data_IF_512828369187
#
_entry.id   IF_512828369187
#
_cell.length_a   1.000
_cell.length_b   1.000
_cell.length_c   1.000
_cell.angle_alpha   90.00
_cell.angle_beta   90.00
_cell.angle_gamma   90.00
#
_symmetry.space_group_name_H-M   'P 1'
#
loop_
_entity.id
_entity.type
_entity.pdbx_description
1 polymer ?
#
# COMPACT_ATOMS: atom_id res chain seq x y z
N UNK A 1 -2.35 8.87 -9.55
CA UNK A 1 -2.08 7.32 -10.15
C UNK A 1 -1.30 6.40 -9.88
N UNK A 2 0.81 6.82 -9.91
CA UNK A 2 1.69 5.96 -9.37
C UNK A 2 1.26 5.18 -8.43
N UNK A 3 1.29 6.06 -7.06
CA UNK A 3 0.68 5.64 -5.68
C UNK A 3 -0.36 4.37 -5.65
N UNK A 4 -1.50 4.46 -6.20
CA UNK A 4 -2.58 3.21 -6.80
C UNK A 4 -1.88 2.30 -6.75
N UNK A 5 -1.37 2.20 -8.36
CA UNK A 5 -0.63 1.20 -8.95
C UNK A 5 0.31 0.23 -7.67
N UNK A 6 1.14 1.39 -7.43
CA UNK A 6 2.28 0.42 -6.35
C UNK A 6 1.31 -0.08 -5.35
N UNK A 7 0.54 0.49 -4.69
CA UNK A 7 -0.25 -0.26 -3.82
C UNK A 7 -1.43 -1.53 -3.76
N UNK A 8 -1.36 -1.48 -5.52
CA UNK A 8 -2.17 -2.82 -5.90
C UNK A 8 -1.10 -3.79 -6.37
N UNK A 9 -0.22 -3.36 -7.18
CA UNK A 9 1.19 -3.84 -7.14
C UNK A 9 1.71 -5.04 -5.78
N UNK A 10 1.60 -4.28 -4.73
CA UNK A 10 2.38 -4.93 -3.68
C UNK A 10 1.20 -6.16 -2.98
N UNK A 11 -0.30 -5.70 -3.29
CA UNK A 11 -1.04 -6.95 -2.67
C UNK A 11 -1.46 -7.70 -3.80
N UNK A 12 -0.50 -7.74 -5.24
CA UNK A 12 -1.05 -9.00 -6.20
C UNK A 12 0.09 -10.34 -6.02
N UNK A 13 -0.30 -11.76 -6.66
CA UNK A 13 1.09 -12.15 -6.76
C UNK A 13 2.19 -11.99 -7.64
N UNK A 14 3.25 -11.83 -7.15
CA UNK A 14 4.08 -11.60 -8.23
C UNK A 14 4.31 -12.01 -9.46
N UNK A 15 3.36 -13.18 -9.74
CA UNK A 15 3.00 -13.60 -11.28
C UNK A 15 2.05 -12.94 -11.91
N UNK A 16 1.27 -12.03 -11.52
CA UNK A 16 0.47 -11.02 -11.83
C UNK A 16 1.14 -9.61 -12.01
N UNK A 17 2.54 -9.56 -11.83
CA UNK A 17 2.87 -8.04 -11.39
C UNK A 17 3.07 -7.75 -13.24
N UNK A 18 3.10 -6.87 -14.15
CA UNK A 18 3.29 -6.58 -15.41
C UNK A 18 3.98 -5.31 -15.37
N UNK A 19 4.96 -5.77 -16.51
CA UNK A 19 6.16 -4.80 -16.41
C UNK A 19 7.75 -4.67 -15.83
N UNK A 20 8.57 -4.07 -15.65
CA UNK A 20 9.55 -4.45 -15.01
C UNK A 20 9.41 -4.69 -13.36
N UNK A 21 10.29 -5.46 -13.06
CA UNK A 21 10.27 -6.20 -11.81
C UNK A 21 10.83 -4.94 -10.78
N UNK A 22 9.25 -4.41 -10.11
CA UNK A 22 9.46 -3.34 -8.93
C UNK A 22 10.54 -4.46 -8.02
N UNK A 23 10.94 -3.60 -7.03
CA UNK A 23 11.83 -3.67 -5.82
C UNK A 23 11.15 -4.14 -4.70
N UNK A 24 11.27 -5.47 -4.38
CA UNK A 24 10.47 -5.54 -3.17
C UNK A 24 10.71 -4.79 -1.54
N UNK A 25 11.80 -3.93 -1.53
CA UNK A 25 11.61 -2.87 -0.19
C UNK A 25 10.79 -1.98 -0.93
N UNK A 26 10.28 -1.60 -1.94
CA UNK A 26 9.55 -0.36 -2.78
C UNK A 26 8.22 -0.82 -2.27
N UNK A 27 7.70 -2.36 -2.47
CA UNK A 27 6.32 -2.73 -2.30
C UNK A 27 6.19 -2.77 -0.98
N UNK A 28 7.27 -3.24 -0.53
CA UNK A 28 7.05 -3.36 1.69
C UNK A 28 6.96 -1.62 2.23
N UNK A 29 7.76 -1.06 1.70
CA UNK A 29 7.51 0.58 2.31
C UNK A 29 6.36 0.94 1.60
N UNK A 30 5.15 0.82 0.46
CA UNK A 30 3.92 0.87 0.07
C UNK A 30 3.39 0.37 1.06
N UNK A 31 3.39 -1.18 1.05
CA UNK A 31 2.25 -1.56 2.17
C UNK A 31 2.67 -0.99 3.25
N UNK A 32 3.71 -0.68 4.03
CA UNK A 32 3.93 0.10 5.28
C UNK A 32 2.94 1.33 5.49
N UNK A 33 3.41 1.56 4.54
CA UNK A 33 2.83 3.39 4.37
C UNK A 33 1.17 3.38 4.50
N UNK A 34 0.81 2.35 3.52
CA UNK A 34 -0.20 2.53 3.38
C UNK A 34 -1.23 1.52 4.71
N UNK A 35 -0.77 1.18 5.45
CA UNK A 35 -1.28 0.49 6.78
C UNK A 35 -1.14 1.40 7.81
N UNK A 36 0.07 2.69 7.53
CA UNK A 36 0.35 3.41 8.67
C UNK A 36 -1.05 4.51 7.92
N UNK A 37 -1.02 4.51 7.22
CA UNK A 37 -2.23 6.17 6.69
C UNK A 37 -3.62 5.45 7.12
N UNK A 38 -3.76 3.70 6.51
CA UNK A 38 -4.89 3.16 6.93
C UNK A 38 -5.42 2.88 8.30
N UNK A 39 -4.19 2.73 9.07
CA UNK A 39 -4.49 3.08 10.85
C UNK A 39 -4.62 4.56 11.01
N UNK A 40 -4.17 5.47 11.05
CA UNK A 40 -4.46 6.87 11.38
C UNK A 40 -6.11 7.28 11.14
N UNK A 41 -6.62 7.02 9.66
CA UNK A 41 -7.57 7.11 9.54
C UNK A 41 -8.65 6.54 10.00
N UNK A 42 -8.71 5.60 10.78
CA UNK A 42 -9.13 4.72 11.90
C UNK A 42 -9.16 5.04 13.29
N UNK A 43 -7.85 5.94 13.84
CA UNK A 43 -7.26 6.37 14.86
C UNK A 43 -8.55 7.77 14.83
N UNK A 44 -8.36 8.67 13.92
CA UNK A 44 -9.24 9.96 13.78
C UNK A 44 -10.65 9.56 13.63
N UNK A 45 -11.53 8.25 13.17
CA UNK A 45 -12.60 8.31 13.38
C UNK A 45 -13.14 7.67 14.83
N UNK A 46 -12.67 7.63 15.34
CA UNK A 46 -12.81 7.86 17.31
C UNK A 46 -13.01 9.45 17.47
N UNK A 47 -14.48 9.58 16.94
CA UNK A 47 -14.58 11.20 17.10
C UNK A 47 -15.38 10.65 18.43
N UNK A 48 -14.80 10.75 19.76
CA UNK A 48 -16.05 10.23 21.29
C UNK A 48 -16.83 11.08 20.76
N UNK A 49 -18.46 10.06 20.56
CA UNK A 49 -19.81 10.74 20.76
C UNK A 49 -19.86 11.64 22.28
#
# INVERSE_FOLDING_TARGET
DKWKTLVHTARISPQQRRGEPVPQELLDRVLAAHAYWSQQQCKHQLKPL
#
